data_IF_100440252357
#
_entry.id   IF_100440252357
#
_cell.length_a   1.000
_cell.length_b   1.000
_cell.length_c   1.000
_cell.angle_alpha   90.00
_cell.angle_beta   90.00
_cell.angle_gamma   90.00
#
_symmetry.space_group_name_H-M   'P 1'
#
loop_
_entity.id
_entity.type
_entity.pdbx_description
1 polymer ?
#
# COMPACT_ATOMS: atom_id res chain seq x y z
N UNK A 1 6.15 10.83 -12.49
CA UNK A 1 6.48 9.35 -11.81
C UNK A 1 7.30 8.61 -12.91
N UNK A 2 6.71 8.22 -14.17
CA UNK A 2 7.80 7.56 -15.51
C UNK A 2 8.80 8.68 -15.84
N UNK A 3 8.67 9.87 -15.88
CA UNK A 3 9.51 10.69 -16.28
C UNK A 3 10.94 10.55 -15.40
N UNK A 4 10.45 10.69 -13.88
CA UNK A 4 11.68 10.51 -12.86
C UNK A 4 12.19 8.77 -12.93
N UNK A 5 11.55 8.18 -13.45
CA UNK A 5 12.25 6.68 -13.44
C UNK A 5 13.16 7.00 -14.67
N UNK A 6 12.79 7.53 -15.73
CA UNK A 6 13.25 8.01 -16.78
C UNK A 6 14.91 8.53 -16.78
N UNK A 7 14.80 10.13 -15.96
CA UNK A 7 15.54 10.44 -15.57
C UNK A 7 16.68 10.46 -14.90
N UNK A 8 17.06 9.25 -14.11
CA UNK A 8 17.77 8.10 -13.23
C UNK A 8 18.82 7.46 -14.31
N UNK A 9 18.29 7.16 -15.54
CA UNK A 9 18.28 6.39 -16.36
C UNK A 9 19.67 6.52 -17.25
N UNK A 10 20.86 7.54 -17.31
CA UNK A 10 21.75 8.63 -18.51
C UNK A 10 23.05 7.52 -18.45
N UNK A 11 22.97 6.40 -17.89
CA UNK A 11 24.16 5.38 -17.78
C UNK A 11 24.07 3.52 -17.91
N UNK A 12 22.29 3.85 -18.11
CA UNK A 12 21.89 2.29 -17.57
C UNK A 12 21.72 1.14 -18.38
N UNK A 13 21.92 0.38 -17.94
CA UNK A 13 21.89 -1.16 -18.26
C UNK A 13 20.55 -1.27 -18.93
N UNK A 14 19.89 -2.29 -19.94
CA UNK A 14 18.72 -2.40 -20.51
C UNK A 14 18.16 -2.29 -19.00
N UNK A 15 17.05 -1.63 -18.99
CA UNK A 15 16.19 -1.26 -17.85
C UNK A 15 15.49 -2.41 -17.73
N UNK A 16 14.93 -4.17 -17.93
CA UNK A 16 14.13 -5.02 -17.23
C UNK A 16 12.74 -4.41 -17.88
N UNK A 17 11.97 -5.15 -18.41
CA UNK A 17 10.03 -4.47 -18.62
C UNK A 17 9.44 -5.08 -17.54
N UNK A 18 9.90 -5.68 -16.85
CA UNK A 18 9.15 -6.10 -15.51
C UNK A 18 9.94 -5.11 -14.31
N UNK A 19 9.27 -4.26 -13.40
CA UNK A 19 9.53 -3.57 -12.13
C UNK A 19 9.05 -4.28 -10.96
N UNK A 20 9.89 -5.09 -9.89
CA UNK A 20 9.48 -5.77 -8.90
C UNK A 20 8.83 -4.26 -7.56
N UNK A 21 8.25 -4.21 -6.86
CA UNK A 21 7.33 -3.88 -5.91
C UNK A 21 7.73 -4.59 -4.75
N UNK A 22 8.04 -4.74 -3.84
CA UNK A 22 7.94 -5.77 -2.77
C UNK A 22 6.95 -4.64 -1.90
N UNK A 23 6.30 -6.09 -1.34
CA UNK A 23 5.29 -5.71 -0.39
C UNK A 23 5.65 -5.61 1.40
N UNK A 24 5.45 -4.30 1.89
CA UNK A 24 5.17 -4.10 3.10
C UNK A 24 3.69 -4.03 3.57
N UNK A 25 3.68 -5.30 4.40
CA UNK A 25 2.04 -5.45 5.42
C UNK A 25 2.18 -4.74 6.48
N UNK A 26 0.96 -3.54 6.30
CA UNK A 26 0.61 -2.97 7.70
C UNK A 26 0.00 -3.66 8.85
N UNK A 27 -0.16 -3.88 10.07
CA UNK A 27 -1.83 -4.16 10.55
C UNK A 27 -2.86 -3.30 10.61
N UNK A 28 -3.37 -3.62 11.83
CA UNK A 28 -4.45 -3.17 11.97
C UNK A 28 -4.38 -2.15 13.58
N UNK A 29 -3.38 -2.21 14.18
CA UNK A 29 -2.73 -1.41 14.94
C UNK A 29 -2.50 0.27 14.60
N UNK A 30 -3.57 0.99 15.32
CA UNK A 30 -3.17 2.11 15.14
C UNK A 30 -1.49 2.52 16.06
N UNK A 31 -1.22 3.69 15.70
CA UNK A 31 -0.08 3.99 16.33
C UNK A 31 -0.19 5.19 16.97
N UNK A 32 -0.62 5.84 17.71
CA UNK A 32 -1.16 7.14 18.50
C UNK A 32 0.24 8.07 18.71
N UNK A 33 2.07 7.10 19.11
CA UNK A 33 2.51 8.10 19.27
C UNK A 33 3.53 8.06 17.80
N UNK A 34 2.91 8.54 16.85
CA UNK A 34 3.88 9.15 15.46
C UNK A 34 4.43 10.64 16.34
N UNK A 35 5.35 11.13 15.86
CA UNK A 35 5.18 12.82 16.42
C UNK A 35 4.72 14.04 15.57
N UNK A 36 4.36 15.08 16.35
CA UNK A 36 3.95 16.25 15.60
C UNK A 36 3.46 16.20 14.22
N UNK A 37 4.07 16.11 13.52
CA UNK A 37 3.87 16.39 11.81
C UNK A 37 2.62 15.19 11.62
N UNK A 38 2.91 13.94 12.26
CA UNK A 38 1.58 13.21 12.20
C UNK A 38 0.15 13.35 12.60
N UNK A 39 0.48 13.94 14.06
CA UNK A 39 -0.29 14.20 14.20
C UNK A 39 -1.29 15.81 13.69
N UNK A 40 -0.35 16.25 12.98
CA UNK A 40 -1.06 17.88 12.71
C UNK A 40 -1.88 17.29 11.37
N UNK A 41 -1.07 15.98 10.46
CA UNK A 41 -2.00 15.31 8.98
C UNK A 41 -3.48 14.49 9.77
N UNK A 42 -3.33 14.14 10.72
CA UNK A 42 -3.99 13.43 11.37
C UNK A 42 -5.48 14.27 11.38
N UNK A 43 -5.10 15.56 12.46
CA UNK A 43 -5.89 16.76 12.98
C UNK A 43 -6.41 17.28 11.28
N UNK A 44 -5.66 17.24 10.48
CA UNK A 44 -6.03 17.87 9.37
C UNK A 44 -7.34 17.01 8.64
N UNK A 45 -6.85 15.61 8.72
CA UNK A 45 -8.23 14.66 7.80
C UNK A 45 -9.13 14.59 8.79
N UNK A 46 -8.88 14.67 9.91
CA UNK A 46 -10.15 14.56 11.13
C UNK A 46 -11.27 15.61 10.67
N UNK A 47 -10.40 16.68 10.38
CA UNK A 47 -11.50 18.07 10.40
C UNK A 47 -12.15 17.81 9.01
N UNK A 48 -11.50 17.90 8.15
CA UNK A 48 -11.88 18.04 6.51
C UNK A 48 -12.66 16.82 5.58
N UNK A 49 -11.90 15.40 6.40
CA UNK A 49 -11.87 13.92 5.39
C UNK A 49 -12.76 12.69 6.46
N UNK A 50 -12.76 12.06 5.86
CA UNK A 50 -13.78 10.62 6.49
C UNK A 50 -12.16 9.98 7.00
N UNK A 51 -11.62 10.46 8.44
CA UNK A 51 -10.42 9.47 8.74
C UNK A 51 -10.18 8.63 9.01
N UNK A 52 -11.73 7.37 9.73
CA UNK A 52 -11.95 6.44 9.88
C UNK A 52 -11.59 5.69 8.81
N UNK A 53 -11.36 6.00 7.59
CA UNK A 53 -11.51 5.17 6.26
C UNK A 53 -10.14 5.43 5.41
N UNK A 54 -9.38 6.49 6.35
CA UNK A 54 -8.24 6.49 5.63
C UNK A 54 -6.92 5.65 6.17
N UNK A 55 -6.67 4.25 5.73
CA UNK A 55 -5.80 3.53 6.52
C UNK A 55 -4.64 3.94 6.62
N UNK A 56 -3.79 4.24 4.63
CA UNK A 56 -2.63 5.13 5.27
C UNK A 56 -2.25 6.22 6.30
N UNK A 57 -3.31 6.54 6.76
CA UNK A 57 -3.54 7.43 7.95
C UNK A 57 -3.32 6.79 8.98
N UNK A 58 -4.09 5.85 9.46
CA UNK A 58 -4.50 5.15 10.83
C UNK A 58 -3.37 4.37 11.20
N UNK A 59 -3.34 3.28 10.20
CA UNK A 59 -2.26 2.42 10.51
C UNK A 59 -0.85 2.45 10.29
N UNK A 60 -0.05 2.74 11.39
CA UNK A 60 1.73 2.69 10.98
C UNK A 60 2.55 1.55 11.16
N UNK A 61 1.85 0.89 12.06
CA UNK A 61 2.69 -0.53 12.28
C UNK A 61 2.94 -1.31 11.47
N UNK A 62 3.91 -2.08 10.69
CA UNK A 62 4.01 -2.96 9.63
C UNK A 62 5.16 -4.13 10.34
N UNK A 63 4.91 -5.47 9.35
CA UNK A 63 5.49 -6.53 9.47
C UNK A 63 7.29 -5.95 9.30
N UNK A 64 7.98 -7.19 9.69
CA UNK A 64 9.49 -6.79 8.98
C UNK A 64 9.71 -6.39 7.57
N UNK A 65 10.79 -5.33 6.90
CA UNK A 65 10.80 -5.52 5.66
C UNK A 65 11.51 -6.44 4.72
N UNK A 66 11.92 -7.56 5.55
CA UNK A 66 12.59 -8.65 5.03
C UNK A 66 12.02 -9.59 5.25
N UNK A 67 10.62 -9.92 5.80
CA UNK A 67 10.44 -10.62 6.51
C UNK A 67 8.65 -11.41 5.27
N UNK A 68 9.46 -12.51 4.76
CA UNK A 68 8.27 -13.02 3.41
C UNK A 68 7.41 -13.54 3.88
N UNK A 69 7.32 -14.36 5.15
CA UNK A 69 5.80 -14.84 5.86
C UNK A 69 4.64 -13.57 6.14
N UNK A 70 5.47 -12.21 6.40
CA UNK A 70 4.70 -11.39 6.80
C UNK A 70 4.03 -10.52 5.65
N UNK A 71 5.49 -10.01 5.11
CA UNK A 71 4.51 -9.65 3.30
C UNK A 71 4.24 -10.32 2.46
N UNK A 72 4.54 -11.75 1.97
CA UNK A 72 4.09 -12.54 1.19
C UNK A 72 4.74 -11.61 -0.28
N UNK A 73 4.87 -12.39 -1.23
CA UNK A 73 5.01 -11.61 -2.47
C UNK A 73 4.59 -10.67 -3.12
N UNK A 74 5.74 -9.42 -3.42
CA UNK A 74 5.63 -8.27 -4.07
C UNK A 74 5.01 -8.35 -5.89
N UNK A 75 4.21 -7.21 -5.94
CA UNK A 75 3.82 -6.47 -7.55
C UNK A 75 4.87 -6.40 -8.46
N UNK A 76 4.20 -6.73 -10.03
CA UNK A 76 5.13 -6.59 -10.61
C UNK A 76 4.91 -5.19 -11.90
N UNK A 77 4.93 -4.28 -11.69
CA UNK A 77 4.75 -2.92 -12.73
C UNK A 77 5.46 -3.45 -14.10
N UNK A 78 4.84 -3.70 -15.52
CA UNK A 78 5.32 -4.18 -15.88
C UNK A 78 4.99 -3.15 -17.52
N UNK A 79 6.12 -2.94 -18.18
CA UNK A 79 6.58 -2.35 -19.27
C UNK A 79 5.97 -3.22 -20.37
N UNK A 80 4.69 -2.64 -21.14
CA UNK A 80 4.50 -3.63 -22.22
C UNK A 80 4.51 -3.01 -23.38
N UNK A 81 5.23 -2.15 -23.85
CA UNK A 81 5.98 -1.57 -25.42
C UNK A 81 7.47 -2.34 -24.79
N UNK A 82 8.13 -2.94 -24.08
CA UNK A 82 8.96 -3.63 -24.22
C UNK A 82 9.03 -5.20 -23.74
N UNK A 83 7.80 -5.89 -24.36
CA UNK A 83 7.53 -7.35 -24.24
C UNK A 83 7.26 -7.68 -26.00
N UNK A 84 8.26 -8.74 -26.05
CA UNK A 84 7.27 -9.11 -27.22
C UNK A 84 6.26 -9.83 -27.47
N UNK A 85 5.50 -9.99 -28.59
CA UNK A 85 4.16 -10.30 -28.90
C UNK A 85 4.11 -11.68 -28.47
N UNK A 86 5.57 -12.40 -28.58
CA UNK A 86 5.01 -13.88 -28.00
C UNK A 86 4.99 -13.51 -25.98
N UNK A 87 5.84 -12.69 -25.69
CA UNK A 87 5.72 -12.69 -24.21
C UNK A 87 3.92 -12.37 -24.06
N UNK A 88 3.49 -11.65 -24.83
CA UNK A 88 2.41 -11.17 -24.46
C UNK A 88 0.99 -12.07 -25.05
N UNK A 89 1.45 -13.11 -25.66
CA UNK A 89 0.34 -13.90 -26.05
C UNK A 89 -0.39 -15.23 -25.11
N UNK A 90 0.49 -15.19 -24.49
CA UNK A 90 -0.13 -15.63 -23.10
C UNK A 90 -1.04 -15.32 -22.46
N UNK A 91 -2.24 -15.39 -21.73
CA UNK A 91 -2.83 -15.17 -20.97
C UNK A 91 -2.03 -14.90 -19.28
N UNK A 92 -1.45 -13.98 -18.78
CA UNK A 92 -0.81 -14.03 -17.28
C UNK A 92 -1.14 -14.86 -16.18
N UNK A 93 -0.63 -16.05 -16.14
CA UNK A 93 -1.45 -16.99 -14.90
C UNK A 93 -1.07 -16.45 -13.38
N UNK A 94 -0.48 -15.45 -13.49
CA UNK A 94 0.38 -15.16 -12.18
C UNK A 94 0.46 -13.73 -11.62
N UNK A 95 -0.54 -12.78 -11.07
CA UNK A 95 -0.26 -11.45 -10.78
C UNK A 95 0.89 -10.91 -10.22
N UNK A 96 1.83 -11.84 -9.96
CA UNK A 96 3.04 -11.55 -9.49
C UNK A 96 4.03 -11.74 -9.64
N UNK A 97 3.81 -12.27 -11.11
CA UNK A 97 4.74 -12.16 -12.37
C UNK A 97 4.04 -13.10 -13.81
N UNK A 98 3.80 -11.73 -14.10
CA UNK A 98 2.64 -11.89 -15.29
C UNK A 98 3.09 -12.88 -16.48
N UNK A 99 4.27 -12.64 -16.92
CA UNK A 99 5.03 -12.89 -17.62
C UNK A 99 6.55 -13.52 -17.72
N UNK A 100 5.93 -14.85 -17.21
CA UNK A 100 7.46 -15.60 -16.43
C UNK A 100 8.96 -15.67 -17.40
N UNK A 101 8.98 -16.20 -18.44
CA UNK A 101 10.10 -15.84 -19.15
C UNK A 101 10.73 -14.54 -19.49
N UNK A 102 10.20 -13.12 -18.60
CA UNK A 102 10.59 -11.56 -18.40
C UNK A 102 10.59 -11.14 -17.80
N UNK A 103 9.99 -11.60 -16.60
CA UNK A 103 9.63 -11.11 -15.46
C UNK A 103 10.68 -12.03 -14.59
N UNK A 104 11.33 -11.30 -13.47
CA UNK A 104 12.10 -12.26 -12.57
C UNK A 104 11.43 -13.05 -11.36
N UNK A 105 11.56 -13.70 -10.31
CA UNK A 105 11.24 -14.08 -9.25
C UNK A 105 10.60 -12.88 -8.89
N UNK A 106 9.48 -12.94 -8.22
CA UNK A 106 8.75 -11.64 -7.66
C UNK A 106 9.29 -11.33 -5.68
N UNK A 107 10.47 -11.67 -5.42
CA UNK A 107 10.97 -11.53 -4.23
C UNK A 107 12.41 -10.67 -4.78
N UNK A 108 12.05 -9.65 -3.71
CA UNK A 108 13.63 -8.10 -3.54
C UNK A 108 13.37 -7.98 -2.14
N UNK A 109 14.98 -7.81 -1.87
CA UNK A 109 14.89 -6.73 -0.71
C UNK A 109 14.00 -5.80 -0.50
N UNK A 110 13.70 -5.46 0.61
CA UNK A 110 12.77 -3.73 0.49
C UNK A 110 13.83 -2.97 0.07
N UNK A 111 15.13 -2.64 0.87
CA UNK A 111 16.07 -1.72 0.74
C UNK A 111 16.77 -1.46 -0.85
N UNK A 112 16.42 -2.60 -1.65
CA UNK A 112 16.72 -2.43 -3.19
C UNK A 112 15.93 -2.21 -3.83
N UNK A 113 14.70 -1.87 -3.55
CA UNK A 113 13.31 -1.35 -4.34
C UNK A 113 13.25 0.09 -4.61
N UNK A 114 13.23 0.61 -5.84
CA UNK A 114 13.25 2.02 -5.60
C UNK A 114 11.41 2.60 -5.76
N UNK A 115 10.28 1.21 -5.54
CA UNK A 115 9.17 1.12 -5.88
C UNK A 115 8.97 0.24 -4.60
N UNK A 116 8.29 0.46 -3.49
CA UNK A 116 7.32 -0.39 -2.92
C UNK A 116 5.90 -0.04 -2.73
N UNK A 117 4.82 -1.19 -2.22
CA UNK A 117 3.61 -1.18 -2.10
C UNK A 117 3.61 -1.84 -0.95
N UNK A 118 2.65 -0.59 0.50
CA UNK A 118 2.09 -0.25 1.69
C UNK A 118 0.76 -1.46 1.28
N UNK A 119 0.92 -2.59 2.00
CA UNK A 119 -0.61 -3.39 1.87
C UNK A 119 -1.24 -3.17 3.44
N UNK A 120 -1.91 -2.46 3.92
CA UNK A 120 -2.86 -2.45 4.71
C UNK A 120 -4.06 -3.35 5.31
N UNK A 121 -3.91 -4.50 6.39
CA UNK A 121 -4.86 -5.61 6.69
C UNK A 121 -6.26 -4.54 7.14
N UNK A 122 -6.21 -3.36 7.58
CA UNK A 122 -7.53 -2.63 7.99
C UNK A 122 -7.80 -3.16 8.73
N UNK A 123 -9.40 -2.18 9.62
CA UNK A 123 -9.92 -3.03 10.59
C UNK A 123 -10.94 -4.70 10.25
N UNK A 124 -11.18 -4.67 11.45
CA UNK A 124 -11.71 -6.47 10.96
C UNK A 124 -12.83 -5.98 9.79
N UNK A 125 -14.02 -5.28 10.06
CA UNK A 125 -15.46 -4.61 9.45
C UNK A 125 -14.73 -5.01 8.34
N UNK A 126 -13.58 -3.79 8.08
CA UNK A 126 -13.53 -3.27 6.43
C UNK A 126 -12.13 -5.14 5.82
N UNK A 127 -12.24 -5.74 7.05
CA UNK A 127 -11.07 -7.17 6.10
C UNK A 127 -12.13 -7.86 5.76
N UNK A 128 -13.43 -8.75 6.86
CA UNK A 128 -14.18 -8.75 6.64
C UNK A 128 -15.31 -8.92 5.61
N UNK A 129 -15.78 -7.52 5.43
CA UNK A 129 -16.97 -6.89 4.47
C UNK A 129 -16.62 -7.52 3.07
N UNK A 130 -15.54 -8.22 2.48
CA UNK A 130 -14.95 -8.85 1.43
C UNK A 130 -15.27 -10.18 1.42
N UNK A 131 -16.07 -10.61 0.43
CA UNK A 131 -16.31 -11.71 -0.17
C UNK A 131 -15.37 -12.90 -0.54
N UNK A 132 -14.84 -13.17 0.70
CA UNK A 132 -13.39 -14.21 0.18
C UNK A 132 -13.59 -14.74 1.51
N UNK A 133 -13.58 -16.18 1.13
CA UNK A 133 -13.43 -17.39 2.29
C UNK A 133 -11.83 -17.71 2.92
N UNK A 134 -11.13 -16.86 2.39
CA UNK A 134 -9.71 -16.63 2.83
C UNK A 134 -9.67 -16.02 4.19
N UNK A 135 -10.65 -15.62 4.29
CA UNK A 135 -10.98 -14.27 5.52
C UNK A 135 -11.47 -14.59 6.84
N UNK A 136 -10.28 -15.10 7.30
CA UNK A 136 -11.26 -15.73 9.17
C UNK A 136 -10.08 -14.68 9.81
N UNK A 137 -11.36 -14.74 10.94
CA UNK A 137 -10.97 -13.91 12.04
C UNK A 137 -9.44 -14.08 12.23
N UNK A 138 -9.61 -15.62 12.52
CA UNK A 138 -7.60 -16.05 13.23
C UNK A 138 -6.94 -15.45 12.04
N UNK A 139 -7.15 -15.60 10.85
CA UNK A 139 -6.02 -15.11 9.83
C UNK A 139 -5.72 -13.61 9.60
N UNK A 140 -7.18 -12.84 9.81
CA UNK A 140 -7.46 -11.25 10.60
C UNK A 140 -6.49 -10.87 11.85
N UNK A 141 -6.01 -11.39 12.91
CA UNK A 141 -5.13 -11.44 14.56
C UNK A 141 -3.86 -11.77 13.48
N UNK A 142 -3.84 -13.16 12.99
CA UNK A 142 -1.83 -13.22 12.89
C UNK A 142 -1.46 -11.50 12.04
N UNK A 143 -2.61 -10.75 11.17
CA UNK A 143 -1.87 -9.67 10.44
C UNK A 143 -2.14 -8.63 10.71
N UNK A 144 -3.24 -8.86 11.79
CA UNK A 144 -3.51 -7.69 12.50
C UNK A 144 -2.79 -6.60 13.37
N UNK A 145 -1.51 -7.86 14.46
CA UNK A 145 -1.24 -7.18 15.46
C UNK A 145 0.36 -7.25 15.08
N UNK A 146 1.32 -7.32 13.66
CA UNK A 146 2.25 -6.89 13.97
C UNK A 146 2.50 -5.82 14.55
N UNK A 147 4.07 -6.18 15.17
CA UNK A 147 4.65 -5.27 16.06
C UNK A 147 6.49 -4.70 15.74
N UNK A 148 6.57 -5.26 14.34
CA UNK A 148 8.06 -5.30 13.96
C UNK A 148 8.53 -3.99 13.43
N UNK A 149 7.92 -3.49 13.23
CA UNK A 149 8.67 -2.13 12.81
C UNK A 149 7.29 -1.34 12.89
N UNK A 150 7.61 0.44 12.28
CA UNK A 150 7.10 1.61 12.29
C UNK A 150 7.35 2.50 10.88
N UNK A 151 6.01 3.28 10.66
CA UNK A 151 6.18 4.36 9.70
C UNK A 151 6.45 5.39 9.63
N UNK A 152 6.22 5.91 11.12
CA UNK A 152 6.28 7.37 11.43
C UNK A 152 7.72 7.89 10.92
N UNK A 153 8.93 7.37 10.77
CA UNK A 153 10.21 8.02 10.24
C UNK A 153 10.00 7.66 8.83
N UNK A 154 9.08 7.21 8.17
CA UNK A 154 9.48 6.92 6.81
C UNK A 154 8.62 7.86 6.07
N UNK A 155 7.70 9.20 7.12
CA UNK A 155 7.05 10.16 6.04
C UNK A 155 6.04 10.09 5.06
N UNK A 156 5.56 8.99 5.32
CA UNK A 156 4.59 8.12 4.37
C UNK A 156 3.09 8.50 4.24
N UNK A 157 2.97 9.87 5.46
CA UNK A 157 1.79 10.51 5.61
C UNK A 157 1.93 11.35 4.94
N UNK A 158 3.29 12.42 4.32
CA UNK A 158 3.68 13.61 3.63
C UNK A 158 2.69 13.48 2.65
N UNK A 159 2.08 12.55 1.56
CA UNK A 159 1.66 12.84 0.39
C UNK A 159 0.09 13.31 0.73
N UNK A 160 -0.56 13.31 2.01
CA UNK A 160 -1.68 13.86 2.40
C UNK A 160 -1.69 15.54 2.17
N UNK A 161 -1.36 15.81 2.93
CA UNK A 161 -1.23 17.35 3.00
C UNK A 161 -0.57 17.79 1.51
N UNK A 162 0.42 16.87 0.73
CA UNK A 162 0.71 17.96 -0.65
C UNK A 162 -0.55 17.34 -1.92
N UNK A 163 -1.06 16.34 -1.66
CA UNK A 163 -2.22 15.97 -2.45
C UNK A 163 -3.72 16.99 -2.46
N UNK A 164 -4.20 17.10 -1.11
CA UNK A 164 -4.68 18.57 -0.42
C UNK A 164 -4.28 19.85 -0.88
N UNK A 165 -3.10 20.10 -1.22
CA UNK A 165 -2.63 21.77 -1.10
C UNK A 165 -3.02 21.47 -2.77
N UNK A 166 -2.59 20.40 -3.67
CA UNK A 166 -2.50 20.02 -5.12
C UNK A 166 -3.83 20.04 -5.60
N UNK A 167 -4.99 19.17 -5.84
CA UNK A 167 -6.29 19.29 -5.88
C UNK A 167 -7.40 20.13 -4.82
N UNK A 168 -6.89 20.64 -3.99
CA UNK A 168 -7.87 21.70 -3.23
C UNK A 168 -8.66 20.88 -2.30
N UNK A 169 -9.38 21.26 -1.37
CA UNK A 169 -10.00 20.42 0.06
C UNK A 169 -11.13 19.72 -1.04
N UNK A 170 -12.13 21.10 -1.35
CA UNK A 170 -13.07 19.98 -1.75
C UNK A 170 -12.82 19.25 -3.06
N UNK A 171 -11.98 18.98 -3.67
CA UNK A 171 -11.58 18.06 -5.11
C UNK A 171 -11.06 17.13 -4.46
N UNK A 172 -10.33 17.13 -3.31
CA UNK A 172 -9.71 15.91 -2.32
C UNK A 172 -10.49 15.20 -2.08
N UNK A 173 -11.72 15.65 -1.67
CA UNK A 173 -12.74 14.57 -0.68
C UNK A 173 -13.73 14.44 -1.53
N UNK A 174 -13.52 14.65 -2.96
CA UNK A 174 -14.66 14.18 -3.81
C UNK A 174 -13.64 13.05 -4.49
N UNK A 175 -11.90 13.20 -4.79
CA UNK A 175 -11.24 11.70 -4.78
C UNK A 175 -10.62 10.93 -4.30
N UNK A 176 -11.16 11.20 -2.82
CA UNK A 176 -10.88 10.20 -1.89
C UNK A 176 -11.97 9.49 -1.29
N UNK A 177 -13.41 9.43 -2.37
CA UNK A 177 -14.19 9.04 -1.90
C UNK A 177 -15.05 9.75 -0.61
N UNK A 178 -14.52 10.94 0.19
CA UNK A 178 -15.63 11.12 1.12
C UNK A 178 -16.94 11.22 0.85
N UNK A 179 -17.76 10.24 0.95
CA UNK A 179 -19.07 10.99 1.39
C UNK A 179 -19.65 11.48 2.15
N UNK A 180 -19.82 12.84 1.80
CA UNK A 180 -20.35 13.83 3.21
C UNK A 180 -21.50 13.72 3.61
N UNK A 181 -22.42 12.76 3.03
CA UNK A 181 -23.95 12.34 3.46
C UNK A 181 -23.83 11.00 4.99
N UNK A 182 -22.60 10.18 4.64
CA UNK A 182 -23.06 9.40 6.14
C UNK A 182 -21.73 9.19 6.79
N UNK A 183 -21.58 9.85 8.11
CA UNK A 183 -20.78 9.25 9.28
C UNK A 183 -21.00 8.33 9.89
N UNK A 184 -21.03 7.18 9.10
CA UNK A 184 -21.38 6.23 11.02
C UNK A 184 -19.90 5.87 11.62
N UNK A 185 -20.37 5.71 12.44
CA UNK A 185 -19.45 5.21 14.13
C UNK A 185 -19.44 4.04 14.11
N UNK A 186 -18.39 3.42 13.74
CA UNK A 186 -18.44 1.67 13.70
C UNK A 186 -17.35 0.88 14.76
N UNK A 187 -17.85 -0.01 15.35
CA UNK A 187 -16.85 -0.43 16.47
C UNK A 187 -16.01 -1.63 15.90
N UNK A 188 -14.67 -1.35 15.72
CA UNK A 188 -13.35 -2.30 15.62
C UNK A 188 -13.80 -3.72 16.61
N UNK A 189 -14.06 -4.57 16.40
CA UNK A 189 -14.14 -6.05 17.05
C UNK A 189 -14.46 -6.96 16.01
N UNK A 190 -13.47 -7.77 16.09
CA UNK A 190 -13.93 -9.38 15.66
C UNK A 190 -14.68 -10.10 16.46
N UNK A 191 -16.08 -10.24 16.26
CA UNK A 191 -16.79 -11.25 17.18
C UNK A 191 -16.06 -12.74 17.57
N UNK A 192 -16.32 -12.55 19.14
CA UNK A 192 -15.33 -13.74 19.89
C UNK A 192 -16.23 -15.08 19.63
#
# INVERSE_FOLDING_TARGET
ILDAIRYVSREVKEVAPCHLMPRLRFGALENLTCGEESERVNRLAKKDFNFPEMSTLRYKIHGGKNNFEANKFGKVLVDLSRLSDQAVSEWPKNVHRPFRPVCTVPIKPYEEAILALNHYTASWERYSARQDERRTCKAWMEMAFYTKGNSCQQNIHHWFPRFVQHFGTTKAQVLLGVDLRNRSTVVDRCPH
#
